data_IF_000590541641
#
_entry.id   IF_000590541641
#
_cell.length_a   1.000
_cell.length_b   1.000
_cell.length_c   1.000
_cell.angle_alpha   90.00
_cell.angle_beta   90.00
_cell.angle_gamma   90.00
#
_symmetry.space_group_name_H-M   'P 1'
#
loop_
_entity.id
_entity.type
_entity.pdbx_description
1 polymer ?
#
# COMPACT_ATOMS: atom_id res chain seq x y z
N UNK A 1 5.29 5.44 -4.23
CA UNK A 1 5.32 4.94 -5.68
C UNK A 1 5.37 5.61 -7.25
N UNK A 2 6.48 4.86 -8.33
CA UNK A 2 6.89 5.28 -9.01
C UNK A 2 6.36 4.69 -10.09
N UNK A 3 5.71 5.18 -11.27
CA UNK A 3 5.51 5.08 -12.20
C UNK A 3 6.54 4.69 -13.23
N UNK A 4 6.70 3.87 -13.89
CA UNK A 4 8.11 3.53 -14.95
C UNK A 4 7.54 2.69 -16.21
N UNK A 5 8.36 2.81 -17.16
CA UNK A 5 7.97 2.28 -18.36
C UNK A 5 8.14 0.45 -17.90
N UNK A 6 7.68 -0.04 -18.70
CA UNK A 6 7.57 -1.65 -17.83
C UNK A 6 8.73 -2.42 -18.51
N UNK A 7 9.57 -2.06 -19.82
CA UNK A 7 10.55 -2.31 -20.03
C UNK A 7 12.04 -2.09 -19.27
N UNK A 8 11.36 -1.22 -18.62
CA UNK A 8 12.57 -0.86 -17.50
C UNK A 8 12.59 -1.19 -15.83
N UNK A 9 11.43 -2.01 -15.80
CA UNK A 9 10.43 -2.44 -14.59
C UNK A 9 11.52 -4.16 -14.07
N UNK A 10 12.21 -4.33 -14.52
CA UNK A 10 13.03 -5.55 -13.98
C UNK A 10 13.75 -5.18 -12.56
N UNK A 11 13.77 -6.33 -11.81
CA UNK A 11 14.02 -6.08 -10.51
C UNK A 11 13.21 -4.99 -9.07
N UNK A 12 11.87 -4.70 -9.94
CA UNK A 12 11.20 -4.04 -8.74
C UNK A 12 10.26 -4.75 -8.63
N UNK A 13 9.30 -3.99 -7.73
CA UNK A 13 8.20 -4.94 -6.88
C UNK A 13 7.07 -4.31 -7.28
N UNK A 14 5.98 -5.32 -7.83
CA UNK A 14 4.35 -4.51 -8.07
C UNK A 14 3.38 -4.18 -7.10
N UNK A 15 3.26 -2.40 -6.85
CA UNK A 15 2.36 -2.21 -5.86
C UNK A 15 1.27 -3.03 -5.41
N UNK A 16 0.83 -3.46 -6.81
CA UNK A 16 -0.68 -3.90 -7.25
C UNK A 16 -0.79 -5.32 -7.53
N UNK A 17 -2.34 -6.00 -8.02
CA UNK A 17 -2.52 -7.18 -8.73
C UNK A 17 -2.37 -6.73 -9.89
N UNK A 18 -1.98 -7.41 -11.07
CA UNK A 18 -2.07 -7.05 -12.30
C UNK A 18 -3.28 -8.21 -12.59
N UNK A 19 -4.80 -7.94 -13.37
CA UNK A 19 -5.28 -8.93 -13.81
C UNK A 19 -5.12 -8.73 -15.61
N UNK A 20 -5.90 -9.94 -15.90
CA UNK A 20 -5.91 -10.41 -17.14
C UNK A 20 -7.39 -10.87 -17.52
N UNK A 21 -7.90 -9.64 -18.49
CA UNK A 21 -9.24 -9.86 -18.37
C UNK A 21 -9.67 -9.97 -20.18
N UNK A 22 -9.44 -11.70 -20.46
CA UNK A 22 -9.83 -12.35 -21.96
C UNK A 22 -11.35 -12.33 -21.85
N UNK A 23 -12.11 -11.18 -22.24
CA UNK A 23 -13.34 -11.32 -22.42
C UNK A 23 -14.10 -12.60 -22.80
N UNK A 24 -15.11 -13.64 -22.39
CA UNK A 24 -15.59 -14.85 -22.40
C UNK A 24 -15.11 -16.05 -22.59
N UNK A 25 -13.76 -15.73 -22.02
CA UNK A 25 -12.80 -16.92 -21.64
C UNK A 25 -12.40 -16.53 -20.19
N UNK A 26 -11.72 -15.76 -19.64
CA UNK A 26 -11.15 -15.49 -18.15
C UNK A 26 -10.87 -14.60 -17.84
N UNK A 27 -11.09 -14.09 -16.33
CA UNK A 27 -10.98 -13.04 -15.42
C UNK A 27 -9.82 -13.58 -14.36
N UNK A 28 -8.47 -12.82 -13.84
CA UNK A 28 -7.90 -13.11 -13.05
C UNK A 28 -6.63 -12.69 -13.10
N UNK A 29 -5.88 -12.53 -11.98
CA UNK A 29 -4.36 -12.02 -11.13
C UNK A 29 -3.65 -12.74 -11.95
N UNK A 30 -2.71 -12.30 -13.32
CA UNK A 30 -1.46 -12.82 -13.79
C UNK A 30 -0.41 -12.79 -12.70
N UNK A 31 -0.28 -11.30 -12.34
CA UNK A 31 0.97 -10.95 -11.17
C UNK A 31 -0.25 -10.38 -10.06
N UNK A 32 0.80 -11.14 -8.86
CA UNK A 32 0.15 -10.13 -7.86
C UNK A 32 1.01 -9.49 -7.15
N UNK A 33 0.06 -8.54 -5.89
CA UNK A 33 1.31 -7.32 -5.43
C UNK A 33 1.99 -7.76 -4.83
N UNK A 34 3.70 -7.65 -4.41
CA UNK A 34 4.88 -7.64 -3.68
C UNK A 34 5.16 -8.76 -4.85
N UNK A 35 4.84 -9.34 -5.98
CA UNK A 35 5.98 -9.92 -7.12
C UNK A 35 7.06 -9.05 -7.65
N UNK A 36 8.10 -9.33 -7.37
CA UNK A 36 9.24 -9.13 -8.02
C UNK A 36 9.70 -9.12 -9.75
N UNK A 37 9.44 -8.14 -10.38
CA UNK A 37 9.66 -8.04 -12.19
C UNK A 37 10.49 -8.84 -12.48
N UNK A 38 10.92 -10.37 -13.45
CA UNK A 38 11.53 -10.44 -14.25
C UNK A 38 11.65 -10.53 -15.95
N UNK A 39 12.48 -10.08 -16.39
CA UNK A 39 13.11 -10.59 -17.90
C UNK A 39 11.77 -11.51 -18.52
N UNK A 40 11.47 -12.17 -18.28
CA UNK A 40 10.31 -13.11 -18.84
C UNK A 40 8.89 -12.54 -18.62
N UNK A 41 8.53 -11.94 -17.45
CA UNK A 41 7.54 -10.60 -17.01
C UNK A 41 6.94 -9.92 -17.91
N UNK A 42 8.35 -8.91 -18.70
CA UNK A 42 8.07 -8.06 -19.96
C UNK A 42 6.92 -8.00 -20.56
N UNK A 43 6.95 -9.21 -21.25
CA UNK A 43 6.23 -9.39 -22.88
C UNK A 43 4.97 -9.57 -22.46
N UNK A 44 4.74 -10.34 -21.14
CA UNK A 44 3.48 -10.79 -20.33
C UNK A 44 2.73 -9.27 -19.99
N UNK A 45 3.24 -8.50 -19.09
CA UNK A 45 2.45 -7.18 -18.78
C UNK A 45 2.62 -6.21 -20.26
N UNK A 46 3.21 -5.96 -21.00
CA UNK A 46 2.88 -5.73 -21.94
C UNK A 46 1.45 -6.24 -23.14
N UNK A 47 1.56 -7.15 -22.94
CA UNK A 47 0.17 -8.26 -23.31
C UNK A 47 -1.18 -8.15 -22.82
N UNK A 48 -1.00 -7.35 -21.62
CA UNK A 48 -2.18 -7.29 -20.76
C UNK A 48 -2.61 -5.78 -20.68
N UNK A 49 -1.88 -4.85 -21.58
CA UNK A 49 -1.70 -3.48 -21.56
C UNK A 49 -1.09 -2.91 -21.07
N UNK A 50 -0.18 -3.20 -20.21
CA UNK A 50 0.52 -1.79 -19.30
C UNK A 50 1.92 -1.96 -20.03
N UNK A 51 1.59 -0.95 -20.47
CA UNK A 51 3.11 -0.43 -21.10
C UNK A 51 3.68 0.37 -19.56
N UNK A 52 2.80 0.91 -18.86
CA UNK A 52 3.92 1.48 -18.01
C UNK A 52 3.57 0.58 -16.56
N UNK A 53 4.47 0.21 -15.22
CA UNK A 53 3.75 -0.49 -13.75
C UNK A 53 4.19 0.52 -13.06
N UNK A 54 3.27 0.74 -11.94
CA UNK A 54 3.84 1.15 -10.50
C UNK A 54 4.78 0.32 -9.34
N UNK A 55 5.68 1.12 -9.46
CA UNK A 55 6.36 -0.20 -8.74
C UNK A 55 6.80 0.69 -7.23
N UNK A 56 6.59 -0.49 -6.15
CA UNK A 56 7.39 0.27 -4.86
C UNK A 56 8.67 0.68 -5.20
N UNK A 57 8.92 2.34 -4.51
CA UNK A 57 10.13 3.01 -4.29
C UNK A 57 10.22 2.83 -2.84
N UNK A 58 11.13 1.61 -2.27
CA UNK A 58 11.57 1.99 -0.96
C UNK A 58 12.48 3.25 -0.78
N UNK A 59 12.44 4.36 -0.62
CA UNK A 59 13.55 5.04 -0.86
C UNK A 59 14.19 5.33 1.31
N UNK A 60 14.93 5.72 1.43
CA UNK A 60 15.60 5.37 2.82
C UNK A 60 14.54 6.62 3.70
N UNK A 61 14.16 7.71 3.01
CA UNK A 61 12.97 8.85 3.42
C UNK A 61 11.73 8.63 3.00
N UNK A 62 11.32 7.47 3.01
CA UNK A 62 9.80 7.06 2.53
C UNK A 62 9.37 5.75 3.19
N UNK A 63 8.43 6.12 4.26
CA UNK A 63 7.80 5.38 5.00
C UNK A 63 6.05 5.10 4.00
N UNK A 64 5.89 3.50 4.31
CA UNK A 64 4.21 3.00 4.09
C UNK A 64 3.53 3.86 4.92
N UNK A 65 2.57 4.41 4.43
CA UNK A 65 1.17 4.74 4.97
C UNK A 65 0.78 4.07 6.25
N UNK A 66 0.93 2.81 6.21
CA UNK A 66 0.31 1.77 7.07
C UNK A 66 1.10 2.05 8.44
N UNK A 67 2.64 2.01 8.27
CA UNK A 67 3.46 2.20 9.08
C UNK A 67 3.70 3.73 10.00
N UNK A 68 3.32 4.75 9.11
CA UNK A 68 3.14 6.31 9.51
C UNK A 68 1.75 6.01 10.18
N UNK A 69 0.16 5.40 10.03
CA UNK A 69 -0.48 5.64 11.17
C UNK A 69 0.18 4.71 12.30
N UNK A 70 0.86 3.60 12.31
CA UNK A 70 1.22 3.14 13.13
C UNK A 70 2.07 4.20 14.18
N UNK A 71 2.97 4.46 13.83
CA UNK A 71 3.86 5.85 14.06
C UNK A 71 2.93 6.90 15.04
N UNK A 72 2.27 7.39 14.18
CA UNK A 72 0.98 8.35 14.46
C UNK A 72 0.51 7.55 15.87
N UNK A 73 -0.06 6.72 15.65
CA UNK A 73 -0.89 5.93 17.33
C UNK A 73 0.14 5.84 18.56
N UNK A 74 1.10 5.22 18.04
CA UNK A 74 2.35 5.10 19.33
C UNK A 74 2.48 6.58 19.97
N UNK A 75 2.57 7.90 19.12
CA UNK A 75 2.49 8.95 19.88
C UNK A 75 1.61 9.21 20.55
N UNK A 76 0.36 9.05 20.28
CA UNK A 76 -0.94 9.62 20.55
C UNK A 76 -1.78 8.51 21.91
N UNK A 77 -1.19 7.46 21.74
CA UNK A 77 -1.75 6.23 22.61
C UNK A 77 -1.32 6.75 24.01
N UNK A 78 -2.71 5.88 24.76
CA UNK A 78 -2.12 6.11 26.52
C UNK A 78 -3.59 4.69 27.03
N UNK A 79 -3.14 4.19 28.22
CA UNK A 79 -4.31 3.54 28.61
C UNK A 79 -5.30 3.11 28.79
N UNK A 80 -6.11 4.38 28.10
CA UNK A 80 -7.55 4.41 28.00
C UNK A 80 -8.16 4.48 26.28
N UNK A 81 -7.00 4.55 25.54
CA UNK A 81 -7.39 4.31 23.87
C UNK A 81 -7.09 2.96 23.25
N UNK A 82 -8.27 2.82 22.73
CA UNK A 82 -7.56 1.44 22.06
C UNK A 82 -7.70 1.81 20.76
N UNK A 83 -7.03 1.42 19.49
CA UNK A 83 -7.37 1.57 18.08
C UNK A 83 -8.13 0.07 17.19
N UNK A 84 -8.48 0.43 16.04
CA UNK A 84 -8.91 -0.47 15.19
C UNK A 84 -7.24 -1.81 15.01
N UNK A 85 -8.06 -3.21 14.93
CA UNK A 85 -6.38 -3.68 14.56
C UNK A 85 -6.40 -3.76 13.17
N UNK A 86 -6.99 -3.79 12.01
CA UNK A 86 -6.78 -3.96 10.88
C UNK A 86 -6.23 -2.23 10.33
N UNK A 87 -4.98 -2.06 9.51
CA UNK A 87 -5.03 -0.55 9.41
C UNK A 87 -5.43 -0.75 7.62
N UNK A 88 -5.90 0.12 7.23
CA UNK A 88 -6.14 0.14 5.60
C UNK A 88 -5.94 1.23 5.10
N UNK A 89 -5.14 1.46 4.04
CA UNK A 89 -5.49 3.07 3.75
C UNK A 89 -4.88 3.93 4.59
N UNK A 90 -3.82 3.50 5.48
CA UNK A 90 -2.94 3.91 6.35
C UNK A 90 -4.12 4.89 7.17
N UNK A 91 -5.26 4.37 7.57
CA UNK A 91 -6.62 4.88 8.07
C UNK A 91 -6.25 4.08 9.43
N UNK A 92 -6.23 4.27 10.66
CA UNK A 92 -6.40 4.00 11.94
C UNK A 92 -7.82 4.60 12.70
N UNK A 93 -8.20 3.98 13.50
CA UNK A 93 -9.23 4.62 14.91
C UNK A 93 -9.30 4.58 15.92
N UNK A 94 -9.11 5.07 16.53
CA UNK A 94 -8.96 5.30 17.81
C UNK A 94 -10.63 5.21 19.05
N UNK A 95 -10.59 4.51 19.67
CA UNK A 95 -11.38 4.88 20.69
C UNK A 95 -11.22 4.62 22.53
N UNK A 96 -12.13 5.55 22.84
CA UNK A 96 -11.64 6.01 24.26
C UNK A 96 -12.34 4.71 24.84
N UNK A 97 -11.84 4.30 26.01
CA UNK A 97 -12.38 2.96 26.68
C UNK A 97 -13.21 3.18 27.71
N UNK A 98 -13.12 4.93 28.44
CA UNK A 98 -13.77 5.35 29.47
C UNK A 98 -14.15 7.03 29.28
N UNK A 99 -15.08 7.34 29.68
CA UNK A 99 -15.52 8.87 29.74
C UNK A 99 -14.38 9.97 30.46
N UNK A 100 -14.04 10.74 29.62
CA UNK A 100 -12.79 11.43 29.83
C UNK A 100 -12.73 13.05 29.73
N UNK A 101 -11.92 13.72 30.10
CA UNK A 101 -12.11 15.37 29.79
C UNK A 101 -11.14 15.59 28.88
N UNK A 102 -11.16 16.20 27.67
CA UNK A 102 -10.75 17.40 27.05
C UNK A 102 -10.11 18.79 27.94
N UNK A 103 -8.72 19.11 28.26
CA UNK A 103 -8.57 19.97 28.33
C UNK A 103 -7.51 20.63 27.55
N UNK A 104 -8.01 22.22 27.17
CA UNK A 104 -7.01 22.41 26.15
C UNK A 104 -6.10 23.38 26.79
N UNK A 105 -4.80 24.03 26.62
CA UNK A 105 -4.26 25.03 26.99
C UNK A 105 -4.35 26.09 25.56
N UNK A 106 -4.83 26.96 26.23
CA UNK A 106 -4.94 28.04 25.18
C UNK A 106 -3.73 29.27 25.08
N UNK A 107 -3.05 29.45 25.85
CA UNK A 107 -2.00 30.03 26.48
C UNK A 107 -0.63 30.21 25.55
#
# INVERSE_FOLDING_TARGET
MKLIDTKDAVGQMLCHDITRIVRGESKGPVFRKGHIIREEDIPVLLSVGKDHVYIWETGENMLHENDAALILYDLCKNDHLTRTQDIKEGKIELRAECDGLLKIDEE
#
